data_IF_356769477496
#
_entry.id   IF_356769477496
#
_cell.length_a   1.000
_cell.length_b   1.000
_cell.length_c   1.000
_cell.angle_alpha   90.00
_cell.angle_beta   90.00
_cell.angle_gamma   90.00
#
_symmetry.space_group_name_H-M   'P 1'
#
loop_
_entity.id
_entity.type
_entity.pdbx_description
1 polymer ?
#
# COMPACT_ATOMS: atom_id res chain seq x y z
N UNK A 1 19.17 19.79 6.46
CA UNK A 1 17.91 19.69 6.12
C UNK A 1 18.15 18.35 5.13
N UNK A 2 16.77 17.14 5.73
CA UNK A 2 16.85 16.44 4.28
C UNK A 2 16.77 17.10 3.03
N UNK A 3 15.83 17.76 2.27
CA UNK A 3 16.19 18.63 1.36
C UNK A 3 17.56 19.38 0.92
N UNK A 4 18.40 19.48 1.93
CA UNK A 4 19.75 19.34 1.28
C UNK A 4 20.59 18.24 1.07
N UNK A 5 20.38 17.40 1.89
CA UNK A 5 21.24 16.33 1.43
C UNK A 5 20.76 15.21 0.29
N UNK A 6 19.25 15.86 0.16
CA UNK A 6 18.72 15.09 -1.32
C UNK A 6 19.47 15.73 -2.51
N UNK A 7 19.34 17.09 -2.13
CA UNK A 7 19.79 18.30 -3.37
C UNK A 7 21.18 17.79 -3.51
N UNK A 8 22.43 18.08 -2.86
CA UNK A 8 23.29 17.41 -2.92
C UNK A 8 23.99 16.11 -3.49
N UNK A 9 23.42 15.14 -2.95
CA UNK A 9 23.42 13.65 -4.01
C UNK A 9 22.82 13.95 -5.14
N UNK A 10 21.89 14.55 -5.91
CA UNK A 10 21.32 14.81 -6.99
C UNK A 10 22.74 15.65 -7.52
N UNK A 11 23.10 16.54 -6.97
CA UNK A 11 24.78 17.29 -7.93
C UNK A 11 25.52 16.38 -7.73
N UNK A 12 25.95 15.32 -6.83
CA UNK A 12 27.02 14.72 -6.78
C UNK A 12 26.95 13.63 -8.09
N UNK A 13 25.37 13.02 -8.05
CA UNK A 13 25.06 12.39 -9.41
C UNK A 13 24.94 12.89 -10.59
N UNK A 14 24.34 14.24 -10.94
CA UNK A 14 24.93 14.75 -12.13
C UNK A 14 26.52 14.92 -12.34
N UNK A 15 27.51 14.96 -11.40
CA UNK A 15 28.49 15.60 -12.04
C UNK A 15 29.19 14.46 -12.31
N UNK A 16 29.09 12.86 -11.53
CA UNK A 16 29.22 11.45 -11.91
C UNK A 16 29.09 11.01 -13.50
N UNK A 17 28.32 11.96 -13.99
CA UNK A 17 27.84 11.71 -15.44
C UNK A 17 29.08 11.99 -16.38
N UNK A 18 29.89 12.74 -16.13
CA UNK A 18 30.83 12.99 -17.20
C UNK A 18 31.70 11.74 -16.92
N UNK A 19 31.68 11.18 -16.22
CA UNK A 19 32.82 9.70 -16.14
C UNK A 19 32.27 8.40 -16.97
N UNK A 20 32.37 8.22 -18.06
CA UNK A 20 32.25 7.01 -18.82
C UNK A 20 32.16 5.62 -17.55
N UNK A 21 33.03 5.30 -16.64
CA UNK A 21 32.52 3.97 -16.14
C UNK A 21 32.21 4.15 -14.76
N UNK A 22 31.51 5.70 -14.35
CA UNK A 22 30.44 5.27 -13.15
C UNK A 22 29.41 5.79 -13.70
N UNK A 23 27.87 5.00 -12.93
CA UNK A 23 26.86 5.39 -12.66
C UNK A 23 26.38 5.47 -11.76
N UNK A 24 26.16 6.51 -11.24
CA UNK A 24 25.02 6.59 -9.73
C UNK A 24 23.44 6.51 -10.10
N UNK A 25 22.71 5.58 -9.35
CA UNK A 25 21.70 5.15 -9.28
C UNK A 25 21.12 5.78 -7.90
N UNK A 26 20.51 6.44 -7.51
CA UNK A 26 19.51 6.85 -6.70
C UNK A 26 18.27 6.89 -6.37
N UNK A 27 17.87 6.03 -5.99
CA UNK A 27 16.56 5.68 -5.31
C UNK A 27 15.97 6.72 -3.89
N UNK A 28 15.04 7.24 -4.17
CA UNK A 28 14.49 8.33 -3.36
C UNK A 28 13.06 7.95 -3.29
N UNK A 29 12.30 8.02 -1.88
CA UNK A 29 11.30 7.83 -2.02
C UNK A 29 9.98 9.04 -2.29
N UNK A 30 9.31 9.00 -2.54
CA UNK A 30 8.11 10.23 -3.72
C UNK A 30 8.22 11.75 -2.64
N UNK A 31 8.17 11.27 -1.18
CA UNK A 31 8.40 12.87 -0.47
C UNK A 31 9.90 13.33 -0.44
N UNK A 32 10.69 12.20 -0.85
CA UNK A 32 12.14 13.22 -0.99
C UNK A 32 12.17 14.14 -1.91
N UNK A 33 11.14 13.64 -3.24
CA UNK A 33 11.51 14.05 -4.45
C UNK A 33 10.23 15.41 -5.03
N UNK A 34 10.82 16.25 -3.64
CA UNK A 34 10.11 17.63 -3.57
C UNK A 34 10.15 18.59 -4.77
N UNK A 35 9.86 19.84 -5.52
CA UNK A 35 10.68 20.89 -6.11
C UNK A 35 11.52 21.53 -5.75
N UNK A 36 11.99 21.51 -4.29
CA UNK A 36 13.33 22.34 -4.11
C UNK A 36 13.71 21.35 -3.90
N UNK A 37 14.51 20.47 -4.25
CA UNK A 37 15.71 19.81 -4.37
C UNK A 37 16.09 19.58 -5.67
N UNK A 38 15.41 19.63 -6.67
CA UNK A 38 15.36 19.95 -7.72
C UNK A 38 15.74 21.30 -8.61
N UNK A 39 16.52 22.35 -7.47
CA UNK A 39 16.26 23.46 -7.96
C UNK A 39 17.95 23.66 -8.02
N UNK A 40 18.54 23.01 -8.51
CA UNK A 40 20.01 23.36 -9.28
C UNK A 40 19.79 23.21 -11.11
N UNK A 41 21.58 23.78 -11.25
CA UNK A 41 21.51 24.13 -12.85
C UNK A 41 21.26 22.59 -13.52
N UNK A 42 21.41 22.24 -14.62
CA UNK A 42 21.18 21.44 -15.17
C UNK A 42 20.39 20.00 -14.39
N UNK A 43 19.56 20.50 -13.33
CA UNK A 43 18.34 19.12 -13.17
C UNK A 43 17.36 18.59 -13.64
N UNK A 44 17.45 19.25 -14.46
CA UNK A 44 16.53 18.33 -15.92
C UNK A 44 17.19 17.10 -16.60
N UNK A 45 18.65 17.18 -16.76
CA UNK A 45 19.45 16.24 -17.17
C UNK A 45 19.09 14.67 -16.62
N UNK A 46 18.98 14.89 -14.82
CA UNK A 46 18.94 13.48 -13.90
C UNK A 46 17.42 13.10 -14.13
N UNK A 47 16.25 14.58 -14.41
CA UNK A 47 15.07 13.97 -14.28
C UNK A 47 14.36 13.93 -15.24
N UNK A 48 15.22 13.38 -17.02
CA UNK A 48 14.78 13.17 -18.06
C UNK A 48 15.39 11.26 -17.80
N UNK A 49 15.77 10.96 -17.06
CA UNK A 49 16.15 9.26 -16.54
C UNK A 49 15.77 9.13 -15.58
N UNK A 50 14.33 9.83 -14.72
CA UNK A 50 13.41 8.96 -14.00
C UNK A 50 12.65 7.88 -14.01
N UNK A 51 12.83 6.99 -13.56
CA UNK A 51 11.75 6.10 -13.35
C UNK A 51 11.17 5.95 -12.20
N UNK A 52 9.76 5.89 -12.17
CA UNK A 52 9.30 5.50 -11.19
C UNK A 52 8.29 4.47 -10.89
N UNK A 53 9.20 3.79 -9.77
CA UNK A 53 9.02 1.87 -9.06
C UNK A 53 7.48 2.10 -8.69
N UNK A 54 6.72 1.54 -9.33
CA UNK A 54 5.25 1.22 -8.79
C UNK A 54 5.10 -0.08 -8.92
N UNK A 55 4.40 -0.60 -7.95
CA UNK A 55 3.79 -2.32 -7.90
C UNK A 55 2.13 -2.03 -8.18
N UNK A 56 2.46 -2.48 -9.54
CA UNK A 56 0.97 -3.08 -10.03
C UNK A 56 0.34 -3.55 -9.39
N UNK A 57 -1.03 -3.99 -9.76
CA UNK A 57 -2.18 -5.12 -9.16
C UNK A 57 -1.10 -6.89 -9.72
N UNK A 58 -0.86 -6.59 -11.17
CA UNK A 58 -0.37 -7.64 -11.54
C UNK A 58 0.98 -8.02 -10.84
N UNK A 59 2.15 -7.33 -10.38
CA UNK A 59 3.05 -7.05 -10.29
C UNK A 59 2.97 -7.78 -8.89
N UNK A 60 1.51 -7.03 -8.29
CA UNK A 60 1.57 -7.54 -6.13
C UNK A 60 1.65 -9.27 -6.49
N UNK A 61 0.62 -9.77 -7.84
CA UNK A 61 0.29 -11.22 -7.93
C UNK A 61 0.96 -11.75 -8.04
N UNK A 62 1.94 -11.11 -9.23
CA UNK A 62 3.42 -12.20 -9.74
C UNK A 62 3.98 -12.63 -8.84
N UNK A 63 4.39 -11.46 -7.72
CA UNK A 63 5.07 -11.72 -6.54
C UNK A 63 5.06 -12.78 -5.53
N UNK A 64 3.57 -12.55 -5.34
CA UNK A 64 3.04 -13.59 -4.41
C UNK A 64 3.30 -15.07 -5.08
N UNK A 65 2.89 -15.09 -6.31
CA UNK A 65 2.78 -16.53 -7.01
C UNK A 65 4.09 -16.96 -7.18
N UNK A 66 5.11 -16.31 -7.21
CA UNK A 66 6.69 -16.32 -7.67
C UNK A 66 7.12 -17.07 -6.41
N UNK A 67 6.57 -16.60 -5.21
CA UNK A 67 6.91 -16.84 -3.81
C UNK A 67 6.43 -18.13 -3.54
N UNK A 68 5.40 -18.35 -3.88
CA UNK A 68 4.39 -19.76 -3.32
C UNK A 68 4.78 -21.11 -4.02
N UNK A 69 4.90 -20.89 -5.25
CA UNK A 69 6.01 -21.77 -6.10
C UNK A 69 6.88 -22.28 -5.70
N UNK A 70 7.85 -21.42 -4.99
CA UNK A 70 9.28 -21.73 -5.01
C UNK A 70 9.36 -21.90 -2.90
N UNK A 71 8.16 -22.18 -2.59
CA UNK A 71 7.91 -22.87 -1.24
C UNK A 71 8.36 -24.21 -1.21
N UNK A 72 8.92 -24.51 0.44
CA UNK A 72 9.78 -26.00 0.16
C UNK A 72 8.49 -27.18 -0.09
N UNK A 73 9.35 -28.27 -0.72
CA UNK A 73 8.71 -29.43 -0.35
C UNK A 73 7.38 -29.64 -0.91
N UNK A 74 6.34 -29.90 -0.26
CA UNK A 74 5.00 -30.81 -0.98
C UNK A 74 4.10 -29.50 -0.97
N UNK A 75 4.40 -28.44 -0.59
CA UNK A 75 3.64 -27.05 -0.64
C UNK A 75 4.35 -26.65 -2.33
N UNK A 76 5.03 -26.53 -2.46
CA UNK A 76 5.92 -25.46 -3.67
C UNK A 76 5.06 -26.68 -4.82
N UNK A 77 4.95 -28.23 -4.72
CA UNK A 77 4.66 -29.37 -5.63
C UNK A 77 2.88 -29.00 -5.87
N UNK A 78 2.57 -28.16 -4.74
CA UNK A 78 1.33 -28.57 -4.87
C UNK A 78 0.68 -26.86 -5.31
N UNK A 79 1.25 -26.02 -5.21
CA UNK A 79 1.02 -24.57 -6.13
C UNK A 79 2.08 -24.77 -7.15
N UNK A 80 2.83 -25.19 -7.75
CA UNK A 80 2.92 -25.36 -9.13
C UNK A 80 2.03 -26.58 -9.95
N UNK A 81 1.60 -27.39 -9.05
CA UNK A 81 0.23 -27.84 -9.83
C UNK A 81 -1.39 -27.03 -10.34
N UNK A 82 -0.85 -26.21 -9.36
CA UNK A 82 -2.02 -25.20 -9.02
C UNK A 82 -2.16 -24.38 -10.50
N UNK A 83 -0.92 -23.84 -10.59
CA UNK A 83 -0.55 -23.15 -11.99
C UNK A 83 -0.83 -23.21 -12.89
N UNK A 84 -0.22 -24.55 -13.27
CA UNK A 84 -0.32 -25.49 -14.39
C UNK A 84 -1.52 -25.70 -14.96
N UNK A 85 -2.63 -25.69 -13.89
CA UNK A 85 -4.07 -26.23 -14.41
C UNK A 85 -4.73 -25.03 -14.80
N UNK A 86 -4.17 -23.68 -14.84
CA UNK A 86 -4.56 -22.62 -15.41
C UNK A 86 -4.39 -22.09 -16.55
N UNK A 87 -2.92 -22.49 -16.32
CA UNK A 87 -2.30 -22.13 -17.93
C UNK A 87 -2.49 -22.38 -19.05
N UNK A 88 -2.16 -21.60 -20.43
CA UNK A 88 -2.25 -22.51 -21.38
C UNK A 88 -1.30 -23.43 -21.94
N UNK A 89 -1.84 -23.87 -23.12
CA UNK A 89 -1.27 -25.24 -23.00
C UNK A 89 0.19 -25.31 -23.50
N UNK A 90 0.48 -24.06 -24.07
CA UNK A 90 2.04 -22.94 -24.63
C UNK A 90 2.37 -22.68 -24.04
N UNK A 91 2.26 -22.88 -22.62
CA UNK A 91 2.95 -21.84 -21.61
C UNK A 91 3.18 -22.70 -20.15
N UNK A 92 4.50 -22.56 -19.64
CA UNK A 92 4.44 -23.58 -18.56
C UNK A 92 5.36 -22.82 -17.60
N UNK A 93 5.90 -23.48 -16.80
CA UNK A 93 6.71 -22.76 -15.40
C UNK A 93 8.09 -23.48 -15.83
N UNK A 94 9.13 -22.72 -15.72
CA UNK A 94 10.59 -23.33 -16.19
C UNK A 94 11.42 -23.20 -14.27
N UNK A 95 12.06 -23.80 -14.85
CA UNK A 95 12.91 -24.15 -13.46
C UNK A 95 14.44 -24.11 -14.01
N UNK A 96 15.50 -23.04 -13.18
CA UNK A 96 16.86 -22.86 -13.22
C UNK A 96 17.48 -23.06 -11.86
N UNK A 97 18.31 -23.96 -11.33
CA UNK A 97 18.69 -24.47 -10.27
C UNK A 97 17.64 -24.78 -9.04
N UNK A 98 17.06 -25.19 -9.36
CA UNK A 98 16.05 -25.71 -8.27
C UNK A 98 15.28 -24.13 -8.10
N UNK A 99 15.33 -22.98 -8.64
CA UNK A 99 14.21 -22.36 -8.53
C UNK A 99 13.44 -22.05 -10.03
N UNK A 100 11.97 -22.23 -9.58
CA UNK A 100 10.90 -21.93 -10.45
C UNK A 100 10.01 -20.46 -10.57
N UNK A 101 10.72 -20.24 -12.05
CA UNK A 101 9.77 -19.10 -12.78
C UNK A 101 8.67 -18.87 -13.42
N UNK A 102 7.65 -17.76 -13.37
CA UNK A 102 6.34 -17.88 -13.35
C UNK A 102 6.89 -17.45 -15.30
N UNK A 103 5.66 -18.24 -16.34
CA UNK A 103 6.06 -17.68 -17.22
C UNK A 103 5.32 -16.03 -17.54
N UNK A 104 5.32 -15.56 -18.74
CA UNK A 104 5.04 -13.97 -19.37
C UNK A 104 3.21 -14.05 -18.89
N UNK A 105 2.85 -15.17 -18.78
CA UNK A 105 1.35 -15.22 -18.96
C UNK A 105 1.07 -14.74 -17.47
N UNK A 106 1.62 -15.06 -16.81
CA UNK A 106 1.73 -14.91 -14.99
C UNK A 106 2.61 -13.39 -14.66
N UNK A 107 2.82 -12.63 -15.12
CA UNK A 107 3.29 -11.76 -15.20
C UNK A 107 2.97 -10.06 -15.62
N UNK A 108 1.74 -10.16 -16.33
CA UNK A 108 1.08 -9.12 -17.02
C UNK A 108 -0.70 -9.20 -16.33
N UNK A 109 -0.91 -8.13 -16.69
CA UNK A 109 -2.58 -8.57 -16.26
C UNK A 109 -3.66 -9.37 -17.44
N UNK A 110 -3.01 -10.21 -17.97
CA UNK A 110 -3.44 -11.11 -18.78
C UNK A 110 -4.46 -12.27 -17.97
N UNK A 111 -5.70 -12.27 -18.30
CA UNK A 111 -6.61 -13.44 -17.60
C UNK A 111 -6.40 -14.60 -16.75
N UNK A 112 -4.81 -14.92 -16.60
CA UNK A 112 -4.63 -16.00 -15.98
C UNK A 112 -4.30 -15.87 -14.58
N UNK A 113 -3.36 -14.57 -13.88
CA UNK A 113 -3.89 -14.08 -12.92
C UNK A 113 -4.71 -14.24 -12.00
N UNK A 114 -5.77 -13.65 -12.89
CA UNK A 114 -7.42 -13.62 -11.89
C UNK A 114 -7.54 -14.99 -11.60
N UNK A 115 -7.77 -15.82 -12.76
CA UNK A 115 -8.20 -17.52 -13.01
C UNK A 115 -7.22 -18.01 -11.51
N UNK A 116 -6.18 -17.74 -11.38
CA UNK A 116 -5.19 -18.31 -10.52
C UNK A 116 -5.65 -17.71 -9.22
N UNK A 117 -6.16 -16.79 -8.95
CA UNK A 117 -6.35 -16.15 -7.70
C UNK A 117 -7.94 -16.45 -7.04
N UNK A 118 -9.34 -16.71 -8.52
CA UNK A 118 -10.13 -17.28 -8.42
C UNK A 118 -10.14 -19.01 -7.99
N UNK A 119 -9.43 -19.59 -8.12
CA UNK A 119 -8.62 -21.11 -8.15
C UNK A 119 -8.69 -21.43 -6.64
N UNK A 120 -7.93 -19.94 -6.13
CA UNK A 120 -8.09 -19.51 -4.32
C UNK A 120 -9.03 -19.18 -3.80
N UNK A 121 -9.79 -18.66 -4.17
CA UNK A 121 -10.56 -17.13 -3.10
C UNK A 121 -12.25 -17.86 -3.67
N UNK A 122 -12.41 -17.88 -4.98
CA UNK A 122 -13.56 -18.03 -5.90
C UNK A 122 -13.62 -16.69 -6.81
N UNK A 123 -14.79 -16.51 -7.51
CA UNK A 123 -14.98 -15.23 -8.63
C UNK A 123 -15.59 -14.46 -7.56
N UNK A 124 -16.26 -14.30 -6.30
CA UNK A 124 -17.00 -13.59 -5.52
C UNK A 124 -16.36 -13.47 -3.90
N UNK A 125 -16.58 -11.95 -3.70
CA UNK A 125 -16.30 -11.48 -2.35
C UNK A 125 -17.89 -11.91 -1.27
N UNK A 126 -17.88 -13.16 -1.26
CA UNK A 126 -19.13 -13.35 -0.55
C UNK A 126 -20.27 -14.60 -1.23
N UNK A 127 -22.17 -14.25 -0.67
CA UNK A 127 -22.66 -15.20 -1.52
C UNK A 127 -23.14 -14.90 -2.57
N UNK A 128 -22.89 -14.07 -3.37
CA UNK A 128 -23.29 -12.93 -4.48
C UNK A 128 -22.09 -12.32 -5.13
N UNK A 129 -22.37 -12.07 -6.53
CA UNK A 129 -21.29 -11.03 -7.29
C UNK A 129 -21.19 -9.72 -6.45
N UNK A 130 -22.10 -9.34 -6.21
CA UNK A 130 -22.03 -7.76 -5.58
C UNK A 130 -21.13 -7.21 -4.88
N UNK A 131 -20.25 -8.10 -4.66
CA UNK A 131 -19.45 -7.65 -3.44
C UNK A 131 -18.10 -7.65 -4.01
N UNK A 132 -17.99 -7.60 -5.10
CA UNK A 132 -16.59 -7.99 -5.74
C UNK A 132 -16.02 -9.25 -6.15
N UNK A 133 -14.84 -8.86 -7.00
CA UNK A 133 -14.23 -10.25 -7.02
C UNK A 133 -12.91 -9.91 -6.36
N UNK A 134 -12.49 -11.25 -5.54
CA UNK A 134 -11.31 -11.23 -4.99
C UNK A 134 -10.30 -10.98 -5.64
N UNK A 135 -9.39 -11.18 -6.55
CA UNK A 135 -8.66 -11.11 -7.53
C UNK A 135 -8.26 -9.55 -7.22
N UNK A 136 -9.32 -8.41 -7.62
CA UNK A 136 -9.23 -6.85 -8.01
C UNK A 136 -9.53 -6.28 -6.35
N UNK A 137 -10.24 -7.17 -5.63
CA UNK A 137 -10.74 -6.40 -4.47
C UNK A 137 -9.77 -6.17 -3.17
N UNK A 138 -9.05 -7.34 -3.16
CA UNK A 138 -7.59 -7.69 -2.14
C UNK A 138 -6.88 -6.45 -2.61
N UNK A 139 -6.43 -6.42 -3.66
CA UNK A 139 -5.41 -5.06 -3.85
C UNK A 139 -6.25 -4.05 -3.60
N UNK A 140 -7.41 -3.34 -4.40
CA UNK A 140 -7.98 -2.36 -4.09
C UNK A 140 -7.91 -1.94 -2.82
N UNK A 141 -8.71 -2.74 -1.82
CA UNK A 141 -8.94 -2.16 -0.36
C UNK A 141 -7.84 -1.92 0.45
N UNK A 142 -6.38 -2.38 -0.09
CA UNK A 142 -5.25 -1.80 0.92
C UNK A 142 -4.63 -1.02 -0.01
N UNK A 143 -5.07 -0.20 -1.07
CA UNK A 143 -4.44 0.65 -1.83
C UNK A 143 -4.97 2.25 -0.66
N UNK A 144 -3.89 2.83 -0.62
CA UNK A 144 -3.68 4.13 0.09
C UNK A 144 -4.28 5.29 -0.51
N UNK A 145 -4.26 6.73 0.06
CA UNK A 145 -4.94 7.73 -0.87
C UNK A 145 -4.13 8.11 -2.32
N UNK A 146 -3.00 7.10 -2.70
CA UNK A 146 -2.52 7.63 -3.47
C UNK A 146 -3.01 6.39 -4.89
N UNK A 147 -3.86 5.39 -4.15
CA UNK A 147 -4.23 3.78 -5.27
C UNK A 147 -2.88 3.30 -5.17
N UNK A 148 -2.03 3.47 -3.95
CA UNK A 148 -0.73 2.60 -4.24
C UNK A 148 -1.12 1.44 -2.99
N UNK A 149 -0.54 0.41 -3.32
CA UNK A 149 -0.61 -0.86 -2.17
C UNK A 149 0.97 -1.68 -2.53
N UNK A 150 0.89 -1.25 -0.98
CA UNK A 150 2.79 -2.51 -0.73
C UNK A 150 3.03 -3.64 -0.54
N UNK A 151 3.74 -4.03 -1.63
CA UNK A 151 3.93 -5.80 -1.53
C UNK A 151 3.82 -6.19 0.25
N UNK A 152 4.06 -5.50 1.42
CA UNK A 152 4.26 -6.20 2.56
C UNK A 152 2.57 -6.18 2.90
N UNK A 153 1.64 -5.01 3.00
CA UNK A 153 0.33 -5.17 2.72
C UNK A 153 -0.49 -5.93 1.88
N UNK A 154 -0.17 -6.12 1.23
CA UNK A 154 -0.64 -7.64 0.05
C UNK A 154 -0.34 -8.73 0.65
N UNK A 155 1.03 -8.94 1.12
CA UNK A 155 1.27 -10.19 1.37
C UNK A 155 0.70 -10.33 3.20
N UNK A 156 0.94 -9.44 3.39
CA UNK A 156 -0.05 -9.67 5.16
C UNK A 156 -1.27 -9.93 4.85
N UNK A 157 -2.01 -9.49 4.03
CA UNK A 157 -3.38 -9.51 4.28
C UNK A 157 -3.76 -11.13 3.97
N UNK A 158 -2.85 -11.43 2.61
CA UNK A 158 -3.23 -13.03 2.22
C UNK A 158 -2.96 -13.68 3.40
N UNK A 159 -1.42 -13.73 4.01
CA UNK A 159 -1.17 -14.74 5.04
C UNK A 159 -2.36 -14.69 6.33
N UNK A 160 -2.54 -13.28 6.56
CA UNK A 160 -3.91 -13.86 7.89
C UNK A 160 -4.86 -13.59 6.81
N UNK A 161 -5.62 -13.94 5.68
CA UNK A 161 -6.70 -14.48 5.26
C UNK A 161 -6.26 -16.20 5.23
N UNK A 162 -5.30 -16.60 4.30
CA UNK A 162 -5.18 -18.00 4.48
C UNK A 162 -5.22 -18.45 6.23
N UNK A 163 -4.42 -17.84 7.25
CA UNK A 163 -4.38 -18.54 8.71
C UNK A 163 -5.58 -18.34 9.52
N UNK A 164 -6.99 -17.49 9.02
CA UNK A 164 -8.07 -17.60 9.14
C UNK A 164 -8.55 -18.19 9.02
N UNK A 165 -8.92 -18.64 7.68
CA UNK A 165 -9.90 -19.56 6.75
C UNK A 165 -9.41 -20.94 7.08
N UNK A 166 -8.75 -21.35 7.89
CA UNK A 166 -9.05 -22.59 8.88
C UNK A 166 -9.80 -22.90 9.66
N UNK A 167 -10.50 -21.66 10.18
CA UNK A 167 -11.78 -22.18 10.73
C UNK A 167 -13.07 -22.42 9.88
N UNK A 168 -12.74 -22.52 9.07
CA UNK A 168 -13.83 -23.08 7.83
C UNK A 168 -13.72 -24.01 7.37
N UNK A 169 -13.68 -25.41 8.27
CA UNK A 169 -12.92 -26.56 7.77
C UNK A 169 -13.74 -27.31 6.14
N UNK A 170 -15.40 -27.05 6.09
CA UNK A 170 -15.90 -27.44 5.43
C UNK A 170 -16.28 -26.09 4.16
N UNK A 171 -15.44 -25.52 3.82
CA UNK A 171 -15.16 -24.34 2.35
C UNK A 171 -14.44 -25.15 1.70
N UNK A 172 -14.53 -24.96 0.45
CA UNK A 172 -14.01 -25.80 -0.63
C UNK A 172 -12.82 -25.19 -1.15
N UNK A 173 -12.50 -23.84 -0.75
CA UNK A 173 -11.46 -22.97 -1.02
C UNK A 173 -10.36 -22.81 -0.12
N UNK A 174 -8.95 -23.03 -0.59
CA UNK A 174 -8.03 -22.06 0.35
C UNK A 174 -8.33 -20.97 1.50
N UNK A 175 -9.08 -20.26 0.84
CA UNK A 175 -8.83 -18.36 0.89
C UNK A 175 -10.80 -18.22 0.95
N UNK A 176 -11.04 -18.59 2.69
CA UNK A 176 -12.66 -17.90 2.79
C UNK A 176 -12.67 -16.40 2.55
N UNK A 177 -14.15 -16.11 2.01
CA UNK A 177 -14.38 -14.64 1.75
C UNK A 177 -14.29 -13.56 2.78
N UNK A 178 -15.26 -14.43 4.38
CA UNK A 178 -14.95 -13.37 5.54
C UNK A 178 -13.10 -13.60 6.13
N UNK A 179 -12.53 -14.06 5.64
CA UNK A 179 -11.52 -14.78 6.33
C UNK A 179 -10.14 -13.45 5.35
N UNK A 180 -10.61 -13.18 3.87
CA UNK A 180 -10.01 -12.36 3.33
C UNK A 180 -9.92 -10.61 3.68
N UNK A 181 -11.30 -10.64 4.18
CA UNK A 181 -11.68 -9.44 4.93
C UNK A 181 -10.65 -9.47 6.39
N UNK A 182 -10.83 -10.42 6.90
CA UNK A 182 -10.26 -10.25 8.23
C UNK A 182 -8.42 -10.25 7.87
N UNK A 183 -8.02 -10.54 6.88
CA UNK A 183 -7.04 -10.61 6.28
C UNK A 183 -6.45 -8.92 6.03
N UNK A 184 -7.11 -8.45 5.63
CA UNK A 184 -7.51 -6.64 5.15
C UNK A 184 -7.38 -6.21 6.63
N UNK A 185 -8.38 -6.32 7.68
CA UNK A 185 -7.89 -5.33 8.84
C UNK A 185 -6.99 -6.13 9.87
N UNK A 186 -6.05 -7.04 9.30
CA UNK A 186 -5.07 -7.26 10.09
C UNK A 186 -3.70 -6.52 9.28
N UNK A 187 -3.67 -6.48 8.01
CA UNK A 187 -2.85 -5.93 6.90
C UNK A 187 -2.91 -4.03 7.25
N UNK A 188 -4.38 -3.60 7.35
CA UNK A 188 -4.16 -2.33 8.06
C UNK A 188 -3.79 -1.64 9.28
N UNK A 189 -3.99 -3.27 10.54
CA UNK A 189 -3.36 -2.16 11.74
C UNK A 189 -1.56 -2.29 11.41
N UNK A 190 -1.17 -3.37 11.12
CA UNK A 190 0.45 -3.75 10.41
C UNK A 190 0.85 -1.98 9.89
N UNK A 191 -0.18 -1.63 9.10
CA UNK A 191 0.26 0.15 8.13
C UNK A 191 0.19 0.45 8.98
N UNK A 192 -1.25 0.77 9.67
CA UNK A 192 -0.59 1.90 11.39
C UNK A 192 0.70 2.46 12.12
N UNK A 193 0.97 0.63 12.09
CA UNK A 193 2.48 0.77 13.12
C UNK A 193 3.40 0.81 12.65
N UNK A 194 3.75 0.55 11.46
CA UNK A 194 4.95 1.36 10.08
C UNK A 194 4.35 2.36 9.88
N UNK A 195 3.58 2.95 9.31
CA UNK A 195 3.34 4.78 10.06
C UNK A 195 3.76 5.31 11.23
N UNK A 196 3.60 4.52 12.43
CA UNK A 196 4.19 5.59 13.59
C UNK A 196 5.63 5.35 13.64
N UNK A 197 6.43 4.14 12.90
CA UNK A 197 7.76 4.46 13.00
C UNK A 197 8.73 5.21 12.24
N UNK A 198 7.75 5.65 11.16
CA UNK A 198 7.92 6.58 10.12
C UNK A 198 7.80 7.90 10.39
N UNK A 199 6.79 8.26 10.78
CA UNK A 199 6.38 9.33 11.16
C UNK A 199 5.20 9.25 12.58
N UNK A 200 5.93 9.35 13.71
CA UNK A 200 5.25 9.29 15.06
C UNK A 200 4.06 10.23 15.64
N UNK A 201 4.42 11.10 15.14
CA UNK A 201 3.40 12.29 15.08
C UNK A 201 1.86 12.19 14.66
N UNK A 202 1.72 10.94 13.78
CA UNK A 202 0.62 10.68 12.87
C UNK A 202 -0.45 9.82 13.74
N UNK A 203 0.25 9.08 14.43
CA UNK A 203 -0.56 8.23 15.06
C UNK A 203 -1.18 9.00 16.38
N UNK A 204 -0.90 10.44 16.77
CA UNK A 204 -1.42 11.07 18.00
C UNK A 204 -2.53 11.88 16.85
N UNK A 205 -1.85 12.88 15.56
CA UNK A 205 -2.61 13.48 15.18
C UNK A 205 -3.95 12.92 14.83
N UNK A 206 -3.65 11.25 14.66
CA UNK A 206 -5.02 10.65 14.62
C UNK A 206 -5.90 10.48 15.34
N UNK A 207 -5.33 10.43 16.98
CA UNK A 207 -6.31 9.77 18.22
C UNK A 207 -7.59 10.72 18.47
N UNK A 208 -7.88 12.21 17.49
CA UNK A 208 -8.65 12.78 18.23
C UNK A 208 -10.17 12.29 17.07
N UNK A 209 -9.60 11.45 16.19
CA UNK A 209 -10.59 11.00 14.85
C UNK A 209 -11.08 9.35 15.20
N UNK A 210 -11.17 8.93 16.01
CA UNK A 210 -11.30 7.57 16.54
C UNK A 210 -12.81 7.67 16.36
N UNK A 211 -13.39 6.86 15.43
CA UNK A 211 -14.90 6.51 15.81
C UNK A 211 -15.81 7.93 15.44
N UNK A 212 -15.14 8.89 14.46
CA UNK A 212 -15.43 9.70 13.18
C UNK A 212 -15.85 8.79 12.24
N UNK A 213 -16.85 9.47 11.28
CA UNK A 213 -17.20 8.58 9.91
C UNK A 213 -16.86 9.52 9.11
N UNK A 214 -15.92 9.32 7.72
CA UNK A 214 -15.39 9.84 6.41
C UNK A 214 -16.58 9.44 5.46
N UNK A 215 -16.65 10.40 4.28
CA UNK A 215 -16.21 11.24 4.35
C UNK A 215 -16.71 12.17 5.50
N UNK A 216 -15.42 13.41 5.53
CA UNK A 216 -16.17 14.56 6.79
C UNK A 216 -16.12 15.71 6.11
N UNK A 217 -16.00 16.79 6.61
CA UNK A 217 -15.73 18.17 6.37
C UNK A 217 -14.94 18.36 7.55
N UNK A 218 -13.49 19.41 6.91
CA UNK A 218 -12.48 19.71 7.14
C UNK A 218 -12.27 20.63 8.24
N UNK A 219 -13.24 20.95 8.54
CA UNK A 219 -13.82 22.18 9.71
C UNK A 219 -14.11 21.32 10.67
N UNK A 220 -15.11 20.32 10.56
CA UNK A 220 -15.04 18.89 12.00
C UNK A 220 -13.90 18.20 12.17
N UNK A 221 -12.76 18.31 11.40
CA UNK A 221 -11.64 17.69 11.69
C UNK A 221 -10.52 18.68 12.16
N UNK A 222 -10.96 19.92 11.63
CA UNK A 222 -9.79 20.95 12.46
C UNK A 222 -10.16 21.29 13.68
N UNK A 223 -11.54 21.10 13.77
CA UNK A 223 -11.96 21.61 15.28
C UNK A 223 -11.88 20.61 16.63
N UNK A 224 -12.12 19.09 15.97
CA UNK A 224 -11.62 17.68 16.93
C UNK A 224 -10.22 18.33 17.04
N UNK A 225 -8.96 18.37 16.10
CA UNK A 225 -7.50 18.74 17.01
C UNK A 225 -7.79 19.74 17.51
N UNK A 226 -8.11 21.30 17.05
CA UNK A 226 -8.12 22.25 18.05
C UNK A 226 -8.93 21.78 19.25
N UNK A 227 -9.40 21.00 20.00
CA UNK A 227 -10.12 21.00 20.90
C UNK A 227 -8.85 19.85 21.95
N UNK A 228 -8.19 19.23 21.25
CA UNK A 228 -7.06 18.05 21.97
C UNK A 228 -5.56 18.73 21.81
N UNK A 229 -5.54 19.49 20.62
CA UNK A 229 -4.30 20.58 20.74
C UNK A 229 -4.46 22.34 20.57
N UNK A 230 -4.88 22.64 21.62
CA UNK A 230 -4.83 24.14 21.84
C UNK A 230 -3.66 24.99 21.57
N UNK A 231 -3.02 24.77 21.60
CA UNK A 231 -1.75 25.60 21.14
C UNK A 231 -1.20 25.27 19.76
N UNK A 232 -1.87 24.65 19.09
CA UNK A 232 -1.90 24.38 17.52
C UNK A 232 -0.88 23.25 16.97
N UNK A 233 -0.90 22.77 16.03
CA UNK A 233 0.02 21.42 15.35
C UNK A 233 1.50 21.41 16.01
N UNK A 234 1.71 22.24 16.64
CA UNK A 234 3.53 21.89 17.41
C UNK A 234 3.15 21.46 18.92
N UNK A 235 2.71 21.18 19.03
CA UNK A 235 1.69 20.67 20.24
C UNK A 235 1.69 19.07 20.23
N UNK A 236 1.14 18.88 18.87
CA UNK A 236 1.55 17.22 18.70
C UNK A 236 2.66 16.69 19.01
N UNK A 237 2.72 15.36 20.11
CA UNK A 237 3.47 14.36 20.61
C UNK A 237 4.41 13.89 19.71
N UNK A 238 5.91 13.92 19.53
CA UNK A 238 6.78 13.86 18.61
C UNK A 238 7.82 13.40 19.00
N UNK A 239 8.36 12.50 19.15
CA UNK A 239 10.26 12.40 19.40
C UNK A 239 11.11 12.65 18.46
N UNK A 240 10.69 12.45 17.11
CA UNK A 240 12.08 12.28 16.13
C UNK A 240 12.08 13.27 14.73
N UNK A 241 10.93 13.12 14.32
CA UNK A 241 9.76 13.39 13.11
C UNK A 241 8.62 14.32 13.72
N UNK A 242 9.08 15.96 13.52
CA UNK A 242 7.81 16.50 13.79
C UNK A 242 6.99 16.68 12.24
N UNK A 243 5.43 17.07 12.02
CA UNK A 243 4.87 17.10 11.31
C UNK A 243 5.84 18.19 10.36
N UNK A 244 5.61 18.08 8.93
CA UNK A 244 6.89 18.92 7.88
C UNK A 244 6.22 20.31 7.71
N UNK A 245 4.78 20.53 7.77
CA UNK A 245 4.33 21.75 7.58
C UNK A 245 3.52 22.06 8.53
N UNK A 246 3.81 21.87 10.22
CA UNK A 246 3.70 22.56 11.47
C UNK A 246 3.07 24.00 11.38
N UNK A 247 4.17 24.60 10.48
CA UNK A 247 4.31 26.13 10.67
C UNK A 247 2.81 26.87 9.59
N UNK A 248 2.52 25.81 9.09
CA UNK A 248 1.07 26.77 8.11
C UNK A 248 -0.11 26.32 8.59
N UNK A 249 0.14 25.91 10.14
CA UNK A 249 -0.88 25.58 11.05
C UNK A 249 -1.68 24.15 10.45
N UNK A 250 -2.94 24.23 10.70
CA UNK A 250 -3.88 22.94 10.31
C UNK A 250 -3.88 22.48 9.29
N UNK A 251 -3.65 23.28 8.21
CA UNK A 251 -3.75 23.39 6.80
C UNK A 251 -2.66 22.46 6.38
N UNK A 252 -1.59 22.49 7.16
CA UNK A 252 0.03 21.82 7.07
C UNK A 252 -0.73 20.63 7.53
N UNK A 253 -1.11 20.47 8.68
CA UNK A 253 -1.23 19.06 9.46
C UNK A 253 -2.03 18.00 7.94
N UNK A 254 -3.15 18.69 7.77
CA UNK A 254 -3.61 18.25 6.49
C UNK A 254 -3.31 17.85 5.47
N UNK A 255 -2.22 18.69 4.92
CA UNK A 255 -1.25 18.58 3.48
C UNK A 255 -0.36 17.52 3.82
N UNK A 256 0.39 17.44 4.84
CA UNK A 256 1.06 15.69 5.74
C UNK A 256 0.32 15.00 5.41
N UNK A 257 -0.59 14.84 5.80
CA UNK A 257 -1.25 13.28 6.09
C UNK A 257 -1.87 13.17 4.52
N UNK A 258 -2.56 13.83 3.55
CA UNK A 258 -3.00 13.91 1.96
C UNK A 258 -1.77 13.15 1.63
N UNK A 259 -0.29 13.91 1.87
CA UNK A 259 0.95 13.84 1.31
C UNK A 259 1.14 12.30 1.61
N UNK A 260 1.18 11.75 2.62
CA UNK A 260 1.37 10.39 2.97
C UNK A 260 -0.01 9.22 2.30
N UNK A 261 -0.67 10.06 2.10
CA UNK A 261 -1.71 9.13 1.25
C UNK A 261 -2.85 8.37 2.62
N UNK A 262 -2.93 9.31 3.69
CA UNK A 262 -3.66 8.45 4.84
C UNK A 262 -5.04 9.28 4.05
N UNK A 263 -4.88 10.92 3.91
CA UNK A 263 -5.94 11.11 3.61
C UNK A 263 -6.59 11.44 2.41
N UNK A 264 -7.66 11.41 1.42
CA UNK A 264 -7.87 11.94 0.22
C UNK A 264 -9.02 12.96 0.41
N UNK A 265 -8.80 14.17 -0.24
CA UNK A 265 -9.61 15.21 -0.41
C UNK A 265 -10.56 14.86 -1.76
N UNK A 266 -11.98 14.73 -1.56
CA UNK A 266 -13.04 14.58 -2.24
C UNK A 266 -12.94 15.54 -3.12
N UNK A 267 -13.83 15.47 -4.53
CA UNK A 267 -14.32 16.68 -5.25
C UNK A 267 -14.79 17.33 -4.66
N UNK A 268 -15.57 17.57 -3.80
CA UNK A 268 -16.70 18.02 -2.77
C UNK A 268 -15.85 18.72 -1.71
N UNK A 269 -14.53 18.48 -1.54
CA UNK A 269 -13.45 19.45 -0.47
C UNK A 269 -13.79 18.56 1.03
N UNK A 270 -14.34 17.53 0.77
CA UNK A 270 -14.73 16.99 1.92
C UNK A 270 -13.48 15.36 2.26
N UNK A 271 -12.86 15.57 3.53
CA UNK A 271 -11.58 14.47 3.73
C UNK A 271 -12.04 13.01 3.80
N UNK A 272 -11.81 12.02 2.98
CA UNK A 272 -12.19 11.04 3.00
C UNK A 272 -10.80 10.46 3.46
N UNK A 273 -10.76 8.79 3.47
CA UNK A 273 -9.55 7.68 3.95
C UNK A 273 -10.00 6.69 3.23
N UNK A 274 -8.69 5.99 3.02
CA UNK A 274 -8.99 4.56 2.23
C UNK A 274 -8.94 3.71 3.13
N UNK A 275 -9.31 2.46 3.00
CA UNK A 275 -9.82 1.40 3.77
C UNK A 275 -8.61 1.32 4.95
N UNK A 276 -7.47 0.91 4.37
CA UNK A 276 -6.18 0.86 4.62
C UNK A 276 -5.67 1.45 5.64
N UNK A 277 -5.89 2.78 5.76
CA UNK A 277 -5.61 3.67 7.18
C UNK A 277 -6.93 3.57 7.89
N UNK A 278 -8.19 3.60 7.28
CA UNK A 278 -9.89 4.10 7.96
C UNK A 278 -9.91 2.67 8.97
N UNK A 279 -9.30 2.09 8.62
CA UNK A 279 -9.96 0.82 9.78
C UNK A 279 -8.87 0.67 10.68
N UNK A 280 -7.41 0.57 10.47
CA UNK A 280 -6.38 0.72 11.28
C UNK A 280 -6.89 2.12 12.65
N UNK A 281 -6.73 3.73 12.15
CA UNK A 281 -6.94 4.08 12.94
C UNK A 281 -8.10 4.45 13.74
N UNK A 282 -9.65 3.46 13.44
CA UNK A 282 -10.91 3.14 13.91
C UNK A 282 -11.69 4.39 13.69
N UNK A 283 -11.64 4.69 12.30
CA UNK A 283 -12.80 5.52 11.34
C UNK A 283 -14.06 4.91 11.02
N UNK A 284 -15.27 5.27 11.10
CA UNK A 284 -16.02 4.61 10.47
C UNK A 284 -16.37 5.26 9.24
N UNK A 285 -17.60 4.15 8.22
CA UNK A 285 -17.54 4.83 7.03
C UNK A 285 -18.98 5.41 6.62
N UNK A 286 -18.99 6.82 6.48
CA UNK A 286 -20.41 7.70 6.77
C UNK A 286 -21.44 6.37 5.72
N UNK A 287 -22.42 5.92 6.08
CA UNK A 287 -23.47 5.16 4.80
C UNK A 287 -22.43 3.87 4.80
N UNK A 288 -21.90 3.41 5.74
CA UNK A 288 -21.22 1.92 5.67
C UNK A 288 -21.66 1.31 7.08
N UNK A 289 -21.31 -0.02 7.13
CA UNK A 289 -21.51 -0.69 8.12
C UNK A 289 -20.61 -0.55 9.15
N UNK A 290 -20.59 0.08 10.65
CA UNK A 290 -19.48 0.11 11.66
C UNK A 290 -18.56 -1.47 11.51
N UNK A 291 -17.66 -1.35 11.50
CA UNK A 291 -16.43 -2.48 11.62
C UNK A 291 -17.13 -3.02 13.23
N UNK A 292 -17.52 -4.18 13.24
CA UNK A 292 -17.81 -5.05 14.35
C UNK A 292 -16.16 -5.24 15.36
N UNK A 293 -15.85 -4.71 16.33
CA UNK A 293 -14.86 -5.04 16.97
C UNK A 293 -14.75 -6.50 17.16
#
# INVERSE_FOLDING_TARGET
TMNRIVRDLLQVALWLRDFSRLRAKVFLRPDQMERTVTSFVDASKILATRADLTWERHDLHAMMWQRLINSPDEHGNCLRAVVASVLPPTEGLRSDADVWFLPPALTSEAPYQRRLFEAMAGDKMGKDARRGVPYVWSVSHLADGHGWTSPRSFLAAISGGAEDSLRYSDYPLALHYESLKRGIQKASQIRVEQVAEDDPWVPEAMRPLKGVNVPRDYNDIKLAWETVFPSGPSSIPSEHLPPQHAEKGWDGIRQDLVRLGIFVTRKDSRIDMPDLYRIGFGLGRRGGVKPKR
#
